data_IF_498676567612
#
_entry.id   IF_498676567612
#
_cell.length_a   1.000
_cell.length_b   1.000
_cell.length_c   1.000
_cell.angle_alpha   90.00
_cell.angle_beta   90.00
_cell.angle_gamma   90.00
#
_symmetry.space_group_name_H-M   'P 1'
#
loop_
_entity.id
_entity.type
_entity.pdbx_description
1 polymer ?
#
# COMPACT_ATOMS: atom_id res chain seq x y z
N UNK A 1 -9.17 25.07 -19.05
CA UNK A 1 -8.36 24.99 -20.10
C UNK A 1 -6.85 24.83 -19.12
N UNK A 2 -6.40 24.12 -19.76
CA UNK A 2 -4.58 24.17 -19.62
C UNK A 2 -4.30 25.73 -20.32
N UNK A 3 -3.32 25.86 -19.81
CA UNK A 3 -2.28 26.61 -20.13
C UNK A 3 -0.73 26.41 -19.69
N UNK A 4 0.31 27.05 -20.37
CA UNK A 4 1.47 26.84 -20.80
C UNK A 4 2.06 26.56 -18.97
N UNK A 5 1.50 27.52 -18.13
CA UNK A 5 2.28 27.62 -16.63
C UNK A 5 1.87 26.10 -16.26
N UNK A 6 0.82 25.25 -16.93
CA UNK A 6 0.34 24.22 -15.98
C UNK A 6 1.42 22.90 -16.46
N UNK A 7 2.15 22.94 -17.40
CA UNK A 7 3.46 22.20 -18.32
C UNK A 7 4.22 22.26 -16.81
N UNK A 8 4.42 22.93 -16.32
CA UNK A 8 5.47 23.27 -15.00
C UNK A 8 5.05 23.29 -13.76
N UNK A 9 3.84 22.52 -13.32
CA UNK A 9 3.15 21.86 -12.35
C UNK A 9 3.19 20.45 -11.67
N UNK A 10 2.91 20.58 -10.49
CA UNK A 10 2.71 18.73 -10.44
C UNK A 10 0.98 19.05 -9.37
N UNK A 11 0.40 18.17 -10.32
CA UNK A 11 -0.81 18.21 -9.87
C UNK A 11 -1.39 16.98 -9.26
N UNK A 12 -2.39 16.79 -7.60
CA UNK A 12 -2.51 15.67 -7.38
C UNK A 12 -3.83 15.25 -7.95
N UNK A 13 -4.16 13.99 -8.55
CA UNK A 13 -5.55 13.64 -9.39
C UNK A 13 -6.16 12.42 -8.62
N UNK A 14 -6.96 12.11 -8.25
CA UNK A 14 -7.88 10.95 -8.09
C UNK A 14 -8.24 10.58 -9.55
N UNK A 15 -7.74 8.98 -9.90
CA UNK A 15 -8.03 8.63 -11.18
C UNK A 15 -9.41 8.04 -11.01
N UNK A 16 -10.12 7.98 -12.38
CA UNK A 16 -10.95 6.97 -12.43
C UNK A 16 -10.22 5.43 -12.14
N UNK A 17 -11.64 4.63 -11.06
CA UNK A 17 -11.63 3.65 -10.95
C UNK A 17 -11.34 2.43 -11.80
N UNK A 18 -10.79 2.63 -12.91
CA UNK A 18 -11.48 2.13 -14.38
C UNK A 18 -10.55 0.72 -14.74
N UNK A 19 -9.44 0.87 -14.00
CA UNK A 19 -8.13 -0.10 -13.94
C UNK A 19 -8.09 -1.23 -12.63
N UNK A 20 -7.72 -2.10 -13.04
CA UNK A 20 -7.70 -3.19 -11.72
C UNK A 20 -6.75 -2.83 -11.36
N UNK A 21 -5.53 -2.65 -11.38
CA UNK A 21 -4.37 -1.89 -10.97
C UNK A 21 -4.42 -0.57 -9.95
N UNK A 22 -5.42 0.31 -10.51
CA UNK A 22 -5.82 1.44 -10.01
C UNK A 22 -6.54 1.36 -9.07
N UNK A 23 -7.91 0.23 -9.28
CA UNK A 23 -8.86 0.10 -8.39
C UNK A 23 -8.28 -1.11 -7.58
N UNK A 24 -7.22 -1.22 -7.07
CA UNK A 24 -6.11 -1.84 -5.78
C UNK A 24 -5.05 -1.42 -5.17
N UNK A 25 -5.05 0.24 -5.54
CA UNK A 25 -4.20 1.18 -4.84
C UNK A 25 -5.42 2.49 -4.29
N UNK A 26 -5.71 2.06 -2.98
CA UNK A 26 -5.92 2.97 -2.31
C UNK A 26 -5.64 4.19 -2.55
N UNK A 27 -5.56 5.43 -2.89
CA UNK A 27 -4.38 6.28 -3.08
C UNK A 27 -4.85 7.35 -4.37
N UNK A 28 -4.04 8.43 -4.42
CA UNK A 28 -4.13 9.50 -5.35
C UNK A 28 -2.76 9.38 -6.45
N UNK A 29 -2.63 10.19 -7.18
CA UNK A 29 -1.75 9.98 -7.90
C UNK A 29 -1.01 11.75 -8.58
N UNK A 30 0.36 11.70 -8.34
CA UNK A 30 1.05 13.15 -8.62
C UNK A 30 1.29 13.15 -10.29
N UNK A 31 0.62 13.95 -10.83
CA UNK A 31 1.02 14.14 -12.32
C UNK A 31 2.19 15.45 -12.15
N UNK A 32 3.62 14.88 -12.55
CA UNK A 32 4.48 15.82 -12.48
C UNK A 32 4.50 16.41 -14.06
N UNK A 33 4.36 17.53 -14.32
CA UNK A 33 4.87 18.69 -15.37
C UNK A 33 6.48 18.48 -15.79
N UNK A 34 7.10 19.23 -16.73
CA UNK A 34 8.26 19.48 -16.93
C UNK A 34 9.09 20.99 -16.51
N UNK A 35 10.00 20.80 -15.68
CA UNK A 35 10.97 22.27 -15.46
C UNK A 35 11.77 22.20 -16.42
N UNK A 36 11.31 23.18 -17.59
CA UNK A 36 12.15 23.84 -18.68
C UNK A 36 13.14 22.91 -19.84
N UNK A 37 13.28 21.47 -19.60
CA UNK A 37 13.91 20.52 -20.04
C UNK A 37 13.11 19.00 -19.91
N UNK A 38 12.73 18.20 -21.10
CA UNK A 38 11.81 17.30 -21.12
C UNK A 38 12.38 15.99 -19.90
N UNK A 39 13.74 16.23 -19.47
CA UNK A 39 14.20 15.44 -18.54
C UNK A 39 14.38 15.51 -17.05
N UNK A 40 13.84 16.91 -16.85
CA UNK A 40 13.65 17.40 -15.54
C UNK A 40 11.84 17.59 -15.30
N UNK A 41 11.82 17.12 -14.04
CA UNK A 41 10.51 17.35 -13.44
C UNK A 41 10.22 18.46 -12.92
N UNK A 42 9.21 18.68 -13.06
CA UNK A 42 8.37 20.04 -12.14
C UNK A 42 8.71 19.91 -10.76
N UNK A 43 9.01 20.61 -9.94
CA UNK A 43 9.05 21.33 -8.62
C UNK A 43 7.95 21.05 -7.87
N UNK A 44 8.23 19.87 -6.88
CA UNK A 44 6.78 19.32 -6.03
C UNK A 44 6.47 21.44 -5.38
N UNK A 45 5.32 21.38 -5.24
CA UNK A 45 4.91 22.47 -4.47
C UNK A 45 5.15 22.14 -2.72
N UNK A 46 5.73 23.17 -2.29
CA UNK A 46 5.36 22.82 -0.70
C UNK A 46 4.42 21.91 0.36
N UNK A 47 2.94 22.82 -0.09
CA UNK A 47 2.35 22.34 0.61
C UNK A 47 2.14 20.65 0.39
N UNK A 48 2.81 20.01 -0.97
CA UNK A 48 2.70 18.63 -0.91
C UNK A 48 4.29 17.60 -0.08
N UNK A 49 5.02 18.96 0.64
CA UNK A 49 6.06 18.14 1.38
C UNK A 49 5.77 17.56 2.68
N UNK A 50 5.87 16.43 2.33
CA UNK A 50 5.91 15.75 3.49
C UNK A 50 7.32 16.24 4.57
N UNK A 51 6.62 16.81 6.42
CA UNK A 51 7.53 17.49 7.06
C UNK A 51 8.63 16.45 6.92
N UNK A 52 10.18 17.16 6.92
CA UNK A 52 11.28 16.40 6.83
C UNK A 52 11.73 15.46 7.95
N UNK A 53 11.05 16.31 8.72
CA UNK A 53 11.16 15.17 10.24
C UNK A 53 11.07 13.70 9.75
N UNK A 54 11.87 12.35 9.67
CA UNK A 54 11.59 11.53 9.49
C UNK A 54 10.88 10.52 10.96
N UNK A 55 9.09 10.33 10.33
CA UNK A 55 8.24 9.91 11.59
C UNK A 55 8.95 8.58 11.82
N UNK A 56 9.72 8.12 12.77
CA UNK A 56 10.22 7.13 13.08
C UNK A 56 9.21 6.00 13.74
N UNK A 57 8.51 5.09 13.56
CA UNK A 57 7.77 4.63 14.44
C UNK A 57 8.64 3.30 14.83
N UNK A 58 8.87 3.07 16.18
CA UNK A 58 9.80 2.01 16.66
C UNK A 58 8.82 1.10 17.61
N UNK A 59 8.59 0.26 16.91
CA UNK A 59 7.50 -1.16 17.17
C UNK A 59 8.65 -1.99 17.95
N UNK A 60 7.82 -2.21 19.25
CA UNK A 60 8.66 -4.00 19.50
C UNK A 60 8.03 -5.39 19.08
N UNK A 61 9.32 -5.93 19.10
CA UNK A 61 8.80 -7.08 18.63
C UNK A 61 7.38 -7.97 18.76
N UNK A 62 7.20 -7.56 20.09
CA UNK A 62 6.36 -8.84 20.59
C UNK A 62 4.81 -8.16 20.07
N UNK A 63 4.36 -6.58 19.35
CA UNK A 63 3.84 -5.90 18.83
C UNK A 63 3.80 -6.27 17.62
N UNK A 64 4.35 -6.90 16.94
CA UNK A 64 4.86 -6.56 15.25
C UNK A 64 3.17 -7.69 14.88
N UNK A 65 3.45 -8.62 15.61
CA UNK A 65 2.24 -9.65 14.87
C UNK A 65 0.83 -8.89 14.92
N UNK A 66 0.71 -8.86 15.96
CA UNK A 66 -0.84 -8.06 16.43
C UNK A 66 -0.86 -6.56 15.67
N UNK A 67 -0.08 -5.88 14.92
CA UNK A 67 -0.42 -4.64 14.14
C UNK A 67 -0.35 -5.34 12.69
N UNK A 68 0.44 -6.07 12.72
CA UNK A 68 0.11 -7.05 11.15
C UNK A 68 -1.38 -7.18 10.78
N UNK A 69 -2.20 -7.70 12.19
CA UNK A 69 -3.24 -8.62 12.29
C UNK A 69 -3.90 -7.03 11.77
N UNK A 70 -3.81 -6.02 12.62
CA UNK A 70 -5.19 -4.73 12.63
C UNK A 70 -4.61 -3.94 11.58
N UNK A 71 -3.70 -4.26 10.69
CA UNK A 71 -3.24 -3.26 9.18
C UNK A 71 -3.89 -4.22 8.32
N UNK A 72 -4.10 -5.85 8.39
CA UNK A 72 -4.37 -6.83 7.44
C UNK A 72 -6.36 -6.56 7.37
N UNK A 73 -6.69 -5.89 8.45
CA UNK A 73 -8.57 -5.52 8.69
C UNK A 73 -8.35 -4.78 7.73
N UNK A 74 -7.56 -3.42 7.94
CA UNK A 74 -7.71 -2.32 7.39
C UNK A 74 -7.55 -2.38 5.90
N UNK A 75 -7.25 -3.66 5.28
CA UNK A 75 -7.03 -4.19 4.28
C UNK A 75 -5.76 -3.58 3.67
N UNK A 76 -4.66 -3.49 4.35
CA UNK A 76 -3.32 -3.24 4.19
C UNK A 76 -2.56 -4.21 4.33
N UNK A 77 -2.39 -5.14 3.32
CA UNK A 77 -1.55 -6.31 3.92
C UNK A 77 -0.57 -6.58 2.05
N UNK A 78 -0.25 -7.84 1.85
CA UNK A 78 0.85 -7.69 0.78
C UNK A 78 -0.17 -7.99 -0.34
N UNK A 79 -1.09 -8.74 -0.60
CA UNK A 79 -2.15 -8.93 -1.66
C UNK A 79 -2.86 -7.70 -1.56
N UNK A 80 -3.49 -6.64 -0.85
CA UNK A 80 -3.66 -5.51 -1.54
C UNK A 80 -2.95 -5.01 -2.20
N UNK A 81 -1.60 -4.23 -1.00
CA UNK A 81 -0.26 -4.02 -1.67
C UNK A 81 0.51 -3.79 -3.04
N UNK A 82 0.38 -5.16 -2.86
CA UNK A 82 0.81 -5.68 -4.71
C UNK A 82 -0.14 -6.58 -5.37
N UNK A 83 -0.55 -6.13 -6.25
CA UNK A 83 -1.59 -6.41 -7.56
C UNK A 83 -1.27 -7.71 -8.07
N UNK A 84 0.14 -7.85 -8.11
CA UNK A 84 1.22 -9.54 -8.79
C UNK A 84 0.31 -10.72 -8.65
N UNK A 85 0.35 -11.57 -9.03
CA UNK A 85 -0.33 -12.82 -9.14
C UNK A 85 0.38 -13.67 -7.92
N UNK A 86 1.39 -13.64 -8.24
CA UNK A 86 2.61 -13.94 -7.36
C UNK A 86 2.55 -13.85 -6.03
N UNK A 87 2.46 -12.74 -5.73
CA UNK A 87 2.37 -11.90 -4.22
C UNK A 87 0.88 -12.20 -3.88
N UNK A 88 -0.08 -12.22 -4.00
CA UNK A 88 -1.30 -13.11 -3.96
C UNK A 88 -1.90 -14.44 -3.51
N UNK A 89 -0.29 -14.98 -4.56
CA UNK A 89 -0.79 -16.35 -4.66
C UNK A 89 0.00 -16.96 -2.75
N UNK A 90 1.51 -16.01 -3.00
CA UNK A 90 1.96 -16.60 -1.77
C UNK A 90 0.68 -15.76 -0.59
N UNK A 91 0.55 -14.59 -0.10
CA UNK A 91 -0.55 -14.90 0.61
C UNK A 91 -1.80 -15.64 1.10
N UNK A 92 -2.60 -16.25 -0.39
CA UNK A 92 -3.77 -17.31 0.05
C UNK A 92 -3.10 -18.55 0.61
N UNK A 93 -1.28 -18.81 0.28
CA UNK A 93 -0.97 -20.19 0.32
C UNK A 93 -0.73 -20.06 1.85
N UNK A 94 -0.26 -19.07 2.71
CA UNK A 94 -0.04 -18.26 3.86
C UNK A 94 -1.36 -18.69 4.86
N UNK A 95 -2.18 -17.85 3.90
CA UNK A 95 -3.33 -17.96 4.95
C UNK A 95 -3.69 -19.23 5.20
N UNK A 96 -4.33 -20.07 4.04
CA UNK A 96 -4.72 -21.65 3.93
C UNK A 96 -3.61 -22.24 5.50
N UNK A 97 -2.56 -21.99 4.84
CA UNK A 97 -1.54 -23.03 6.28
C UNK A 97 -1.99 -22.58 7.48
N UNK A 98 -1.80 -21.45 7.71
CA UNK A 98 -2.31 -20.81 8.83
C UNK A 98 -3.80 -21.74 9.68
N UNK A 99 -4.92 -21.18 8.94
CA UNK A 99 -6.16 -21.74 8.96
C UNK A 99 -5.65 -23.55 9.30
N UNK A 100 -5.14 -24.33 8.57
CA UNK A 100 -4.97 -25.50 8.75
C UNK A 100 -3.95 -26.09 10.00
N UNK A 101 -3.21 -24.76 10.45
CA UNK A 101 -2.67 -25.52 11.72
C UNK A 101 -3.89 -24.94 12.79
N UNK A 102 -4.31 -24.23 12.66
CA UNK A 102 -5.57 -24.07 13.77
C UNK A 102 -6.48 -25.02 14.13
N UNK A 103 -6.85 -25.88 12.59
CA UNK A 103 -7.42 -26.72 13.01
C UNK A 103 -6.79 -27.63 13.57
N UNK A 104 -5.61 -28.20 13.53
CA UNK A 104 -4.88 -29.28 14.03
C UNK A 104 -5.24 -28.86 15.80
N UNK A 105 -5.06 -27.95 15.88
CA UNK A 105 -4.47 -27.62 17.54
C UNK A 105 -5.83 -27.50 18.47
N UNK A 106 -7.19 -27.74 17.76
CA UNK A 106 -8.49 -28.11 18.31
C UNK A 106 -8.79 -29.61 18.92
N UNK A 107 -8.01 -30.54 18.26
CA UNK A 107 -8.49 -31.89 19.01
C UNK A 107 -7.99 -32.34 20.47
N UNK A 108 -8.35 -31.97 21.54
CA UNK A 108 -8.09 -32.19 22.73
C UNK A 108 -8.40 -34.38 22.88
N UNK A 109 -7.73 -34.65 22.71
CA UNK A 109 -8.12 -36.12 22.49
C UNK A 109 -9.12 -36.51 24.29
N UNK A 110 -9.95 -37.62 24.20
CA UNK A 110 -10.85 -37.71 25.29
C UNK A 110 -10.03 -38.48 26.31
N UNK A 111 -9.89 -38.02 26.96
CA UNK A 111 -9.30 -38.91 28.39
C UNK A 111 -9.40 -40.02 28.81
N UNK A 112 -8.68 -40.97 28.20
CA UNK A 112 -9.61 -42.46 28.77
C UNK A 112 -8.63 -42.73 30.52
#
# INVERSE_FOLDING_TARGET
>A
MIVAKDLKSVVCVKPKLDNPRIIRQDGAFFIFGINNKKTLPANIPVKYHVTTEPYRLIINKSGKSKILGQLATLGINEASMFPEIDSVSKYIKQKLKNELTKASSGRKKPRR
#
